data_IF_690220751947
#
_entry.id   IF_690220751947
#
_cell.length_a   1.000
_cell.length_b   1.000
_cell.length_c   1.000
_cell.angle_alpha   90.00
_cell.angle_beta   90.00
_cell.angle_gamma   90.00
#
_symmetry.space_group_name_H-M   'P 1'
#
loop_
_entity.id
_entity.type
_entity.pdbx_description
1 polymer ?
#
# COMPACT_ATOMS: atom_id res chain seq x y z
N UNK A 1 37.18 18.06 55.53
CA UNK A 1 36.87 18.75 56.46
C UNK A 1 36.62 20.10 56.64
N UNK A 2 36.03 21.32 57.30
CA UNK A 2 34.88 20.49 57.88
C UNK A 2 33.51 20.67 56.87
N UNK A 3 32.19 20.07 57.51
CA UNK A 3 31.32 20.20 58.91
C UNK A 3 30.17 21.58 57.86
N UNK A 4 29.46 21.80 58.54
CA UNK A 4 28.24 20.89 58.96
C UNK A 4 26.50 21.52 58.09
N UNK A 5 25.83 20.38 58.50
CA UNK A 5 24.42 19.58 59.61
C UNK A 5 23.78 20.70 59.61
N UNK A 6 22.23 20.65 59.52
CA UNK A 6 21.31 20.73 60.34
C UNK A 6 19.74 20.98 59.96
N UNK A 7 18.64 20.18 60.62
CA UNK A 7 17.37 20.51 60.96
C UNK A 7 16.73 19.32 59.89
N UNK A 8 16.00 18.35 60.78
CA UNK A 8 15.77 17.84 62.19
C UNK A 8 14.18 17.41 62.67
N UNK A 9 13.92 16.74 63.41
CA UNK A 9 12.30 16.47 63.79
C UNK A 9 11.62 15.69 62.69
N UNK A 10 10.95 14.97 62.96
CA UNK A 10 10.30 13.93 63.76
C UNK A 10 9.86 12.92 64.00
N UNK A 11 9.51 12.01 64.18
CA UNK A 11 9.35 10.85 65.63
C UNK A 11 8.29 10.15 65.35
N UNK A 12 9.04 9.23 66.64
CA UNK A 12 8.33 7.74 67.08
C UNK A 12 7.73 7.12 66.61
N UNK A 13 7.30 5.44 66.68
CA UNK A 13 7.49 5.05 67.86
C UNK A 13 8.02 3.06 67.63
N UNK A 14 8.20 2.78 68.51
CA UNK A 14 8.40 1.58 68.46
C UNK A 14 7.91 0.34 68.79
N UNK A 15 8.41 -1.08 68.28
CA UNK A 15 8.44 -2.36 68.83
C UNK A 15 8.83 -3.74 68.18
N UNK A 16 9.97 -3.79 68.23
CA UNK A 16 10.53 -5.17 68.44
C UNK A 16 9.93 -6.61 67.47
N UNK A 17 10.63 -7.18 67.29
CA UNK A 17 11.27 -8.66 66.23
C UNK A 17 10.40 -9.66 66.76
N UNK A 18 10.56 -10.88 66.45
CA UNK A 18 11.15 -12.35 67.04
C UNK A 18 10.55 -13.10 65.68
N UNK A 19 11.80 -14.31 65.79
CA UNK A 19 12.43 -15.51 65.17
C UNK A 19 11.43 -15.43 63.73
N UNK A 20 12.78 -16.30 62.94
CA UNK A 20 12.88 -16.58 61.80
C UNK A 20 12.67 -18.76 62.50
N UNK A 21 12.51 -19.14 61.78
CA UNK A 21 13.29 -20.40 61.03
C UNK A 21 12.22 -21.23 60.29
N UNK A 22 13.30 -22.54 59.58
CA UNK A 22 12.86 -22.91 58.50
C UNK A 22 12.88 -24.46 58.81
N UNK A 23 11.89 -25.05 57.69
CA UNK A 23 12.39 -26.07 57.27
C UNK A 23 11.78 -28.05 57.83
N UNK A 24 11.08 -28.69 57.42
CA UNK A 24 11.36 -29.93 57.59
C UNK A 24 10.25 -31.10 58.13
N UNK A 25 9.77 -31.72 57.02
CA UNK A 25 9.88 -33.29 57.16
C UNK A 25 8.43 -33.87 58.41
N UNK A 26 7.64 -34.58 57.03
CA UNK A 26 7.15 -36.18 57.84
C UNK A 26 5.92 -36.39 58.96
N UNK A 27 5.42 -37.72 58.28
CA UNK A 27 4.95 -38.75 59.23
C UNK A 27 3.58 -38.51 59.96
N UNK A 28 2.35 -38.56 59.45
CA UNK A 28 1.37 -39.74 60.45
C UNK A 28 1.21 -40.18 62.00
N UNK A 29 0.31 -39.35 62.43
CA UNK A 29 -0.76 -40.66 62.34
C UNK A 29 -1.67 -40.42 63.17
N UNK A 30 -3.39 -40.97 62.95
CA UNK A 30 -4.63 -40.83 63.86
C UNK A 30 -4.84 -40.82 65.06
N UNK A 31 -5.89 -40.10 65.62
CA UNK A 31 -6.68 -41.16 66.27
C UNK A 31 -8.02 -40.42 66.54
N UNK A 32 -9.16 -41.08 65.38
CA UNK A 32 -10.89 -41.31 65.86
C UNK A 32 -11.68 -39.79 66.45
N UNK A 33 -12.91 -39.69 65.55
CA UNK A 33 -14.03 -40.30 65.32
C UNK A 33 -14.96 -40.19 66.27
N UNK A 34 -16.30 -39.45 66.15
CA UNK A 34 -17.66 -39.94 65.74
C UNK A 34 -18.44 -38.54 66.01
N UNK A 35 -19.13 -38.33 64.98
CA UNK A 35 -20.61 -38.26 64.56
C UNK A 35 -21.41 -38.30 66.35
N UNK A 36 -23.16 -37.72 66.03
CA UNK A 36 -23.89 -37.33 64.53
C UNK A 36 -24.78 -36.78 65.23
N UNK A 37 -26.24 -35.85 64.45
CA UNK A 37 -26.45 -35.76 63.41
C UNK A 37 -28.27 -34.86 63.24
N UNK A 38 -28.27 -34.33 62.04
CA UNK A 38 -29.70 -33.77 61.88
C UNK A 38 -30.14 -33.12 60.61
N UNK A 39 -31.11 -33.20 60.05
CA UNK A 39 -31.84 -32.85 58.95
C UNK A 39 -31.50 -32.70 57.69
N UNK A 40 -32.61 -33.59 57.02
CA UNK A 40 -32.18 -33.94 55.47
C UNK A 40 -33.04 -32.05 54.72
N UNK A 41 -32.84 -31.79 53.94
CA UNK A 41 -33.82 -31.40 52.55
C UNK A 41 -32.97 -31.90 51.30
N UNK A 42 -33.90 -32.03 50.31
CA UNK A 42 -33.93 -31.99 48.78
C UNK A 42 -32.60 -32.97 48.17
N UNK A 43 -33.52 -33.96 46.82
CA UNK A 43 -32.18 -34.76 45.80
C UNK A 43 -31.96 -33.88 45.18
N UNK A 44 -32.22 -32.79 44.98
CA UNK A 44 -31.66 -31.85 43.98
C UNK A 44 -30.17 -31.59 43.86
N UNK A 45 -29.77 -32.03 44.95
CA UNK A 45 -27.64 -31.75 44.58
C UNK A 45 -27.14 -32.71 43.43
N UNK A 46 -27.78 -34.07 42.89
CA UNK A 46 -27.27 -34.69 42.30
C UNK A 46 -27.56 -34.59 41.20
N UNK A 47 -28.60 -34.40 40.59
CA UNK A 47 -29.56 -34.90 39.43
C UNK A 47 -28.68 -33.59 38.65
N UNK A 48 -28.73 -32.13 39.20
CA UNK A 48 -27.97 -30.83 38.51
C UNK A 48 -26.63 -31.17 37.65
N UNK A 49 -25.69 -31.77 38.84
CA UNK A 49 -24.30 -31.86 38.44
C UNK A 49 -24.09 -33.18 36.79
N UNK A 50 -25.17 -33.92 37.13
CA UNK A 50 -25.18 -35.46 35.94
C UNK A 50 -25.32 -34.77 35.00
N UNK A 51 -26.42 -33.89 34.74
CA UNK A 51 -27.22 -33.26 33.80
C UNK A 51 -26.27 -32.39 32.90
N UNK A 52 -25.38 -31.47 33.72
CA UNK A 52 -24.27 -30.45 33.26
C UNK A 52 -23.28 -31.46 32.92
N UNK A 53 -22.82 -32.47 33.37
CA UNK A 53 -22.13 -33.47 32.54
C UNK A 53 -22.35 -33.68 31.42
N UNK A 54 -23.44 -34.02 31.04
CA UNK A 54 -23.91 -34.90 29.94
C UNK A 54 -24.04 -33.58 29.36
N UNK A 55 -24.75 -32.55 29.17
CA UNK A 55 -24.37 -31.59 28.31
C UNK A 55 -23.23 -31.01 27.83
N UNK A 56 -22.14 -31.20 28.69
CA UNK A 56 -20.73 -30.46 28.11
C UNK A 56 -19.76 -31.71 27.45
N UNK A 57 -20.53 -32.97 27.61
CA UNK A 57 -19.80 -34.00 27.02
C UNK A 57 -20.14 -33.78 25.23
N UNK A 58 -21.54 -33.59 25.42
CA UNK A 58 -22.40 -33.26 23.98
C UNK A 58 -21.25 -32.21 23.30
N UNK A 59 -21.76 -30.97 24.30
CA UNK A 59 -20.87 -30.11 23.43
C UNK A 59 -19.20 -30.40 22.89
N UNK A 60 -18.61 -31.42 23.47
CA UNK A 60 -17.21 -31.55 23.30
C UNK A 60 -17.54 -32.23 21.95
N UNK A 61 -18.78 -33.51 22.28
CA UNK A 61 -18.57 -34.29 20.98
C UNK A 61 -19.04 -33.51 19.54
N UNK A 62 -19.72 -32.38 19.83
CA UNK A 62 -20.26 -31.31 18.53
C UNK A 62 -19.24 -30.86 18.07
N UNK A 63 -18.35 -30.19 19.60
CA UNK A 63 -17.82 -29.08 18.41
C UNK A 63 -15.99 -30.00 17.85
N UNK A 64 -15.61 -31.22 18.63
CA UNK A 64 -14.73 -32.35 18.19
C UNK A 64 -14.99 -32.75 17.18
N UNK A 65 -15.80 -33.04 16.36
CA UNK A 65 -16.08 -33.25 15.11
C UNK A 65 -16.11 -32.16 13.91
N UNK A 66 -16.20 -31.06 14.43
CA UNK A 66 -16.30 -30.21 13.71
C UNK A 66 -14.65 -29.53 13.76
N UNK A 67 -14.28 -29.74 14.83
CA UNK A 67 -12.50 -29.48 14.63
C UNK A 67 -11.86 -30.62 13.75
N UNK A 68 -12.13 -31.96 13.88
CA UNK A 68 -11.44 -32.67 13.09
C UNK A 68 -11.90 -32.86 11.03
N UNK A 69 -13.24 -32.09 10.77
CA UNK A 69 -12.98 -31.97 9.74
C UNK A 69 -12.36 -30.82 9.38
N UNK A 70 -11.80 -29.50 10.07
CA UNK A 70 -10.97 -28.86 9.73
C UNK A 70 -9.13 -29.24 9.35
N UNK A 71 -9.07 -30.78 9.84
CA UNK A 71 -8.16 -31.47 9.21
C UNK A 71 -7.90 -32.53 8.60
N UNK A 72 -8.98 -32.80 8.10
CA UNK A 72 -9.41 -33.95 7.15
C UNK A 72 -9.15 -32.92 5.40
N UNK A 73 -8.21 -32.35 5.62
CA UNK A 73 -8.10 -31.45 4.20
C UNK A 73 -7.18 -30.77 4.08
N UNK A 74 -5.64 -31.61 4.23
CA UNK A 74 -4.37 -31.98 3.83
C UNK A 74 -3.76 -32.42 2.99
N UNK A 75 -4.33 -32.53 1.31
CA UNK A 75 -4.26 -33.18 0.61
C UNK A 75 -2.46 -31.98 0.46
N UNK A 76 -1.54 -33.09 0.60
CA UNK A 76 0.16 -32.50 -0.22
C UNK A 76 -0.17 -32.36 -1.11
N UNK A 77 -0.18 -30.75 -1.61
CA UNK A 77 -0.12 -30.44 -2.97
C UNK A 77 0.97 -30.90 -3.18
N UNK A 78 0.97 -31.72 -4.78
CA UNK A 78 2.71 -32.19 -5.69
C UNK A 78 3.56 -30.77 -5.34
N UNK A 79 3.97 -30.81 -5.71
CA UNK A 79 5.53 -29.36 -6.01
C UNK A 79 5.03 -28.89 -7.41
N UNK A 80 4.30 -28.03 -6.89
CA UNK A 80 3.66 -26.93 -8.44
C UNK A 80 5.24 -26.01 -8.27
N UNK A 81 5.98 -26.14 -9.33
CA UNK A 81 7.29 -25.82 -9.69
C UNK A 81 6.92 -24.32 -9.23
N UNK A 82 7.72 -23.85 -8.22
CA UNK A 82 7.60 -22.23 -7.95
C UNK A 82 7.74 -21.74 -9.26
N UNK A 83 6.50 -20.93 -9.39
CA UNK A 83 6.77 -19.70 -10.34
C UNK A 83 7.51 -19.18 -10.68
N UNK A 84 8.43 -19.06 -11.78
CA UNK A 84 9.74 -18.73 -11.98
C UNK A 84 9.31 -17.09 -12.78
N UNK A 85 9.10 -15.73 -12.88
CA UNK A 85 8.51 -15.14 -13.32
C UNK A 85 10.14 -14.49 -15.08
N UNK A 86 10.66 -15.59 -15.22
CA UNK A 86 12.18 -15.03 -16.11
C UNK A 86 11.49 -16.14 -17.25
N UNK A 87 11.31 -16.76 -16.74
CA UNK A 87 10.19 -18.54 -18.33
C UNK A 87 9.41 -18.28 -18.56
N UNK A 88 8.52 -16.68 -18.43
CA UNK A 88 7.33 -16.48 -18.78
C UNK A 88 7.62 -14.71 -18.41
N UNK A 89 8.50 -14.35 -19.85
CA UNK A 89 8.50 -13.04 -20.34
C UNK A 89 8.22 -12.32 -21.43
N UNK A 90 7.21 -11.14 -21.39
CA UNK A 90 6.17 -10.88 -22.28
C UNK A 90 7.39 -10.48 -23.34
N UNK A 91 8.68 -9.98 -22.97
CA UNK A 91 9.85 -9.13 -24.02
C UNK A 91 11.12 -9.42 -23.04
N UNK A 92 12.44 -9.82 -23.25
CA UNK A 92 13.61 -10.50 -22.61
C UNK A 92 13.29 -8.94 -21.57
N UNK A 93 14.08 -9.16 -20.42
CA UNK A 93 14.28 -7.73 -19.43
C UNK A 93 15.22 -7.12 -19.94
N UNK A 94 15.19 -5.74 -19.84
CA UNK A 94 15.97 -4.08 -20.32
C UNK A 94 16.04 -4.19 -21.95
N UNK A 95 14.76 -5.24 -22.59
CA UNK A 95 14.89 -4.47 -23.60
C UNK A 95 13.70 -3.15 -23.84
N UNK A 96 14.11 -2.14 -24.85
CA UNK A 96 13.31 -1.18 -25.12
C UNK A 96 12.43 -1.50 -25.65
N UNK A 97 10.67 -1.03 -24.48
CA UNK A 97 9.59 -0.83 -25.43
C UNK A 97 8.67 -0.05 -26.22
N UNK A 98 9.64 1.39 -25.68
CA UNK A 98 8.81 2.51 -26.56
C UNK A 98 9.05 3.26 -25.94
N UNK A 99 9.02 5.02 -26.23
CA UNK A 99 9.10 6.10 -25.95
C UNK A 99 7.70 7.10 -25.58
N UNK A 100 7.54 7.92 -24.42
CA UNK A 100 6.64 8.69 -23.97
C UNK A 100 7.33 10.23 -23.47
N UNK A 101 7.01 11.40 -24.27
CA UNK A 101 7.50 12.37 -23.95
C UNK A 101 9.43 12.50 -24.27
N UNK A 102 10.03 11.18 -25.12
CA UNK A 102 11.11 11.00 -25.22
C UNK A 102 11.55 10.27 -24.17
N UNK A 103 10.96 9.83 -23.49
CA UNK A 103 11.56 9.18 -21.94
C UNK A 103 11.40 7.50 -22.18
N UNK A 104 12.58 6.61 -22.47
CA UNK A 104 12.23 5.20 -23.12
C UNK A 104 11.71 4.58 -22.02
N UNK A 105 10.75 3.47 -22.05
CA UNK A 105 10.21 2.28 -21.33
C UNK A 105 11.12 1.13 -21.63
N UNK A 106 10.90 0.28 -20.57
CA UNK A 106 11.93 -1.10 -20.95
C UNK A 106 11.02 -2.27 -20.07
N UNK A 107 10.98 -3.10 -20.83
CA UNK A 107 10.37 -4.61 -20.14
C UNK A 107 11.33 -4.94 -18.69
N UNK A 108 10.55 -5.11 -17.66
CA UNK A 108 11.21 -5.69 -16.82
C UNK A 108 10.72 -7.88 -16.78
N UNK A 109 10.82 -8.19 -18.07
CA UNK A 109 10.56 -9.49 -18.22
C UNK A 109 8.95 -9.72 -18.26
N UNK A 110 8.82 -9.97 -16.69
CA UNK A 110 7.42 -10.38 -16.39
C UNK A 110 7.00 -9.58 -15.43
N UNK A 111 6.05 -8.70 -14.82
CA UNK A 111 5.23 -7.83 -13.79
C UNK A 111 5.85 -8.31 -11.94
N UNK A 112 6.18 -9.38 -11.75
CA UNK A 112 6.64 -10.42 -11.06
C UNK A 112 7.89 -10.26 -10.95
N UNK A 113 8.52 -10.23 -11.88
CA UNK A 113 10.09 -9.84 -11.79
C UNK A 113 10.47 -8.99 -10.82
N UNK A 114 11.44 -9.23 -9.79
CA UNK A 114 12.18 -8.38 -8.28
C UNK A 114 13.80 -8.30 -9.17
N UNK A 115 14.55 -7.34 -9.08
CA UNK A 115 15.64 -7.11 -9.30
C UNK A 115 16.34 -6.29 -8.59
N UNK A 116 17.40 -6.16 -8.06
CA UNK A 116 18.45 -5.25 -6.86
C UNK A 116 19.25 -3.91 -8.20
N UNK A 117 19.04 -4.43 -9.43
CA UNK A 117 19.76 -3.53 -10.39
C UNK A 117 19.00 -1.98 -10.38
N UNK A 118 19.63 -0.95 -10.00
CA UNK A 118 19.54 0.50 -9.97
C UNK A 118 19.41 1.53 -11.04
N UNK A 119 18.51 2.21 -11.79
CA UNK A 119 18.55 3.02 -12.48
C UNK A 119 18.92 4.59 -12.24
N UNK A 120 20.00 4.83 -13.19
CA UNK A 120 20.48 6.24 -13.24
C UNK A 120 20.16 7.09 -14.70
N UNK A 121 19.96 8.04 -14.44
CA UNK A 121 19.77 8.94 -15.37
C UNK A 121 20.32 10.52 -15.51
N UNK A 122 20.32 11.42 -16.56
CA UNK A 122 21.03 12.53 -16.29
C UNK A 122 19.94 13.66 -16.92
N UNK A 123 19.15 14.98 -16.73
CA UNK A 123 18.11 15.65 -17.35
C UNK A 123 18.58 15.96 -18.48
N UNK A 124 19.58 16.24 -19.21
CA UNK A 124 20.14 16.69 -20.92
C UNK A 124 19.79 15.32 -21.77
N UNK A 125 19.82 14.09 -21.40
CA UNK A 125 20.11 12.55 -21.74
C UNK A 125 19.13 12.02 -21.41
N UNK A 126 17.92 11.79 -21.75
CA UNK A 126 16.78 11.00 -21.03
C UNK A 126 17.16 9.84 -21.61
N UNK A 127 17.63 9.09 -22.86
CA UNK A 127 18.02 8.15 -23.26
C UNK A 127 19.19 6.97 -22.82
N UNK A 128 19.65 8.24 -22.04
CA UNK A 128 21.18 7.96 -21.17
C UNK A 128 20.81 6.99 -20.02
N UNK A 129 20.42 5.83 -20.00
CA UNK A 129 19.55 5.17 -18.95
C UNK A 129 20.77 4.71 -18.28
N UNK A 130 21.35 4.16 -17.08
CA UNK A 130 22.46 3.20 -16.76
C UNK A 130 22.08 2.73 -15.44
N UNK A 131 23.01 1.50 -15.42
CA UNK A 131 22.82 0.79 -14.34
C UNK A 131 23.60 1.26 -13.01
N UNK A 132 24.40 2.44 -13.57
CA UNK A 132 25.70 2.81 -12.42
C UNK A 132 25.47 4.35 -12.49
N UNK A 133 26.18 5.44 -11.36
CA UNK A 133 26.30 6.29 -11.42
C UNK A 133 26.99 6.91 -12.39
N UNK A 134 27.07 7.64 -13.61
CA UNK A 134 28.01 8.30 -13.98
C UNK A 134 27.91 9.94 -14.24
N UNK A 135 28.82 10.72 -14.98
CA UNK A 135 28.49 12.30 -14.56
C UNK A 135 29.01 12.66 -16.03
N UNK A 136 28.42 13.59 -16.60
CA UNK A 136 28.22 14.35 -17.76
C UNK A 136 28.79 15.87 -17.72
N UNK A 137 29.67 16.18 -17.37
CA UNK A 137 30.71 17.18 -17.22
C UNK A 137 30.49 17.66 -15.40
N UNK A 138 30.09 18.88 -15.62
CA UNK A 138 29.28 19.22 -14.35
C UNK A 138 27.74 18.29 -13.97
N UNK A 139 27.30 17.85 -14.87
CA UNK A 139 26.15 17.08 -14.63
C UNK A 139 26.19 15.74 -13.89
N UNK A 140 25.82 15.31 -12.35
CA UNK A 140 25.69 13.85 -12.06
C UNK A 140 24.25 13.08 -12.59
N UNK A 141 24.73 12.10 -12.73
CA UNK A 141 23.68 11.30 -13.03
C UNK A 141 22.64 11.15 -11.73
N UNK A 142 21.22 11.01 -11.48
CA UNK A 142 20.76 11.00 -10.52
C UNK A 142 19.48 9.40 -10.81
N UNK A 143 19.63 8.66 -9.32
CA UNK A 143 19.18 7.21 -9.47
C UNK A 143 17.81 7.71 -9.09
N UNK A 144 16.88 7.03 -9.68
CA UNK A 144 15.72 7.15 -10.38
C UNK A 144 14.62 5.49 -9.39
N UNK A 145 15.25 4.79 -9.47
CA UNK A 145 14.47 3.34 -8.83
C UNK A 145 15.12 2.05 -9.00
N UNK A 146 14.58 1.10 -8.79
CA UNK A 146 14.98 -0.02 -9.26
C UNK A 146 14.44 -0.44 -10.58
N UNK A 147 15.12 -0.53 -11.33
CA UNK A 147 15.21 -1.27 -12.93
C UNK A 147 14.32 -2.66 -13.11
N UNK A 148 12.98 -2.87 -13.57
CA UNK A 148 12.18 -1.83 -14.23
C UNK A 148 10.74 -1.51 -13.60
N UNK A 149 10.72 -0.88 -12.51
CA UNK A 149 9.75 -1.01 -11.65
C UNK A 149 8.87 -0.32 -11.86
N UNK A 150 7.24 0.07 -12.19
CA UNK A 150 6.41 1.04 -12.48
C UNK A 150 6.95 2.66 -11.67
N UNK A 151 7.34 2.48 -10.63
CA UNK A 151 7.85 3.53 -9.88
C UNK A 151 9.13 4.16 -10.41
N UNK A 152 10.11 3.31 -10.97
CA UNK A 152 10.98 4.06 -11.20
C UNK A 152 11.24 4.78 -12.76
N UNK A 153 9.99 4.37 -13.20
CA UNK A 153 9.46 4.92 -14.89
C UNK A 153 8.87 6.40 -14.17
N UNK A 154 8.39 6.47 -13.14
CA UNK A 154 7.82 8.12 -13.25
C UNK A 154 8.01 8.73 -11.87
N UNK A 155 9.07 8.26 -11.34
CA UNK A 155 10.10 8.91 -10.61
C UNK A 155 11.63 9.53 -11.82
N UNK A 156 11.79 8.25 -13.06
CA UNK A 156 12.29 8.89 -13.99
C UNK A 156 12.01 9.94 -15.12
N UNK A 157 10.58 10.00 -15.47
CA UNK A 157 9.11 10.79 -16.10
C UNK A 157 9.48 11.75 -15.10
N UNK A 158 9.15 12.47 -13.68
CA UNK A 158 9.20 13.46 -13.38
C UNK A 158 10.22 14.22 -13.15
N UNK A 159 11.79 13.73 -13.64
CA UNK A 159 12.79 14.21 -13.07
C UNK A 159 12.96 14.82 -14.60
N UNK A 160 13.12 13.80 -15.67
CA UNK A 160 13.89 14.37 -17.13
C UNK A 160 12.48 15.73 -17.92
N UNK A 161 11.10 15.27 -17.76
CA UNK A 161 10.29 16.15 -17.84
C UNK A 161 9.68 17.05 -17.03
N UNK A 162 9.98 17.39 -15.79
CA UNK A 162 9.81 18.48 -15.04
C UNK A 162 10.31 19.15 -13.53
N UNK A 163 11.77 18.64 -13.85
CA UNK A 163 12.77 18.60 -12.78
C UNK A 163 12.43 18.56 -11.52
N UNK A 164 11.79 17.49 -11.65
CA UNK A 164 11.09 17.25 -9.86
C UNK A 164 11.61 15.71 -9.49
N UNK A 165 11.32 15.12 -8.47
CA UNK A 165 11.19 13.98 -7.85
C UNK A 165 10.59 13.97 -6.49
N UNK A 166 10.02 12.48 -6.36
CA UNK A 166 9.05 12.17 -5.32
C UNK A 166 10.06 10.91 -4.91
N UNK A 167 10.45 10.79 -3.22
CA UNK A 167 10.67 9.38 -3.02
C UNK A 167 9.83 8.27 -2.74
N UNK A 168 10.39 7.04 -3.54
CA UNK A 168 9.30 6.31 -3.82
C UNK A 168 10.42 5.28 -2.64
N UNK A 169 9.95 4.74 -1.32
CA UNK A 169 10.72 3.87 -0.41
C UNK A 169 10.22 3.00 0.14
N UNK A 170 8.97 2.96 -0.01
CA UNK A 170 8.21 1.15 0.01
C UNK A 170 7.97 0.39 -1.07
N UNK A 171 7.65 -1.02 -1.06
CA UNK A 171 7.09 -1.87 -2.15
C UNK A 171 5.57 -1.42 -2.03
N UNK A 172 4.93 -1.04 -0.56
CA UNK A 172 3.55 -0.83 -1.58
C UNK A 172 3.21 0.54 -1.50
N UNK A 173 2.53 0.09 -3.31
CA UNK A 173 2.26 1.38 -3.90
C UNK A 173 0.78 2.01 -3.44
N UNK A 174 0.31 1.47 -1.95
CA UNK A 174 -1.20 2.11 -1.59
C UNK A 174 -0.66 2.62 -0.21
N UNK A 175 0.33 2.30 0.34
CA UNK A 175 0.87 3.38 1.69
C UNK A 175 1.42 4.74 0.85
N UNK A 176 1.88 4.27 -0.04
CA UNK A 176 3.09 5.69 -0.97
C UNK A 176 2.02 6.37 -1.73
N UNK A 177 0.88 5.82 -1.68
CA UNK A 177 -0.52 6.79 -2.35
C UNK A 177 -0.52 7.94 -1.33
N UNK A 178 -0.92 7.19 -0.52
CA UNK A 178 -1.05 8.61 0.96
C UNK A 178 -0.31 9.05 1.55
N UNK A 179 1.06 9.04 1.44
CA UNK A 179 2.08 9.41 1.51
C UNK A 179 3.13 10.41 0.72
N UNK A 180 3.12 10.27 -0.50
CA UNK A 180 3.91 10.87 -1.80
C UNK A 180 3.81 12.07 -1.42
N UNK A 181 4.94 12.82 -1.47
CA UNK A 181 5.38 14.37 -1.15
C UNK A 181 6.29 14.65 -2.77
N UNK A 182 6.05 15.88 -3.60
CA UNK A 182 6.88 16.00 -4.53
C UNK A 182 7.77 17.16 -4.27
N UNK A 183 9.04 16.78 -4.57
CA UNK A 183 10.25 18.03 -4.35
C UNK A 183 10.81 18.36 -5.70
N UNK A 184 11.89 19.25 -5.29
CA UNK A 184 12.57 19.71 -6.71
C UNK A 184 13.82 18.95 -7.09
N UNK A 185 13.84 18.74 -8.37
CA UNK A 185 15.26 17.96 -8.74
C UNK A 185 16.45 18.00 -8.36
N UNK A 186 17.06 18.71 -7.40
CA UNK A 186 18.17 19.19 -6.91
C UNK A 186 18.18 19.32 -5.40
N UNK A 187 17.17 19.75 -5.07
CA UNK A 187 17.04 19.89 -3.45
C UNK A 187 15.88 19.19 -3.36
N UNK A 188 15.22 19.04 -1.54
CA UNK A 188 14.67 19.10 -1.09
C UNK A 188 13.52 20.38 -0.57
N UNK A 189 14.88 21.55 -0.92
CA UNK A 189 14.36 23.03 -0.83
C UNK A 189 13.02 23.60 -0.87
N UNK A 190 12.34 22.95 -2.34
CA UNK A 190 11.22 23.10 -2.57
C UNK A 190 10.81 21.74 -2.32
N UNK A 191 9.29 21.70 -1.48
CA UNK A 191 8.11 20.47 -1.57
C UNK A 191 6.69 21.18 -2.13
N UNK A 192 5.95 20.49 -2.83
CA UNK A 192 4.84 20.72 -3.62
C UNK A 192 3.72 19.51 -2.75
N UNK A 193 2.47 19.95 -2.39
CA UNK A 193 1.36 19.37 -2.24
C UNK A 193 1.12 18.80 -3.14
N UNK A 194 1.31 17.00 -2.73
CA UNK A 194 0.63 16.09 -3.58
C UNK A 194 -0.86 16.05 -3.35
N UNK A 195 -1.84 16.47 -4.41
CA UNK A 195 -3.30 16.67 -4.89
C UNK A 195 -3.71 15.10 -4.80
N UNK A 196 -4.44 14.53 -3.86
CA UNK A 196 -4.61 12.73 -4.35
C UNK A 196 -6.84 13.23 -5.10
N UNK A 197 -6.71 12.55 -6.07
CA UNK A 197 -8.34 12.55 -6.64
C UNK A 197 -8.43 11.42 -6.89
N UNK A 198 -9.39 11.24 -5.83
CA UNK A 198 -10.02 9.22 -5.79
C UNK A 198 -11.47 9.69 -6.86
N UNK A 199 -10.95 8.06 -7.52
CA UNK A 199 -11.94 7.51 -8.40
C UNK A 199 -13.17 7.54 -8.01
N UNK A 200 -14.69 7.89 -8.56
CA UNK A 200 -16.03 8.18 -8.06
C UNK A 200 -16.13 9.31 -7.53
N UNK A 201 -15.34 10.21 -7.03
CA UNK A 201 -15.50 11.56 -6.61
C UNK A 201 -16.32 12.42 -7.31
N UNK A 202 -17.56 12.48 -6.17
CA UNK A 202 -18.43 13.47 -6.78
C UNK A 202 -18.06 14.79 -7.16
N UNK A 203 -18.51 15.80 -8.29
CA UNK A 203 -18.48 17.24 -8.66
C UNK A 203 -19.57 17.72 -8.96
N UNK A 204 -20.30 18.25 -8.07
CA UNK A 204 -21.67 19.75 -8.14
C UNK A 204 -21.67 20.33 -9.17
N UNK A 205 -20.11 20.96 -9.15
CA UNK A 205 -19.38 22.07 -10.08
C UNK A 205 -18.77 21.75 -11.28
N UNK A 206 -19.03 23.14 -12.09
CA UNK A 206 -17.97 23.45 -12.89
C UNK A 206 -16.67 23.27 -12.42
N UNK A 207 -16.28 23.94 -11.81
CA UNK A 207 -15.11 24.38 -11.41
C UNK A 207 -14.14 22.84 -10.26
N UNK A 208 -15.13 21.62 -9.75
CA UNK A 208 -14.57 20.81 -9.54
C UNK A 208 -14.64 20.09 -10.19
N UNK A 209 -15.25 19.95 -10.99
CA UNK A 209 -15.20 19.19 -12.66
C UNK A 209 -14.25 19.16 -13.27
N UNK A 210 -13.64 20.36 -13.46
CA UNK A 210 -12.25 21.26 -13.99
C UNK A 210 -11.35 20.57 -12.80
N UNK A 211 -11.19 20.35 -11.69
CA UNK A 211 -10.45 19.88 -10.57
C UNK A 211 -10.23 18.61 -11.23
N UNK A 212 -11.17 17.98 -10.96
CA UNK A 212 -11.11 16.18 -10.97
C UNK A 212 -11.28 16.09 -12.39
N UNK A 213 -11.23 16.24 -13.79
CA UNK A 213 -10.55 16.37 -14.87
C UNK A 213 -9.19 15.95 -14.77
N UNK A 214 -8.76 14.47 -15.86
CA UNK A 214 -7.18 14.27 -15.80
C UNK A 214 -6.35 15.22 -16.20
N UNK A 215 -4.91 15.02 -16.48
CA UNK A 215 -3.62 16.16 -16.43
C UNK A 215 -2.92 15.19 -17.35
N UNK A 216 -1.86 16.15 -18.38
CA UNK A 216 -0.80 15.20 -18.41
C UNK A 216 0.05 14.99 -17.25
N UNK A 217 1.01 14.44 -16.75
CA UNK A 217 1.45 14.44 -15.79
C UNK A 217 0.96 14.26 -14.33
N UNK A 218 -0.34 13.99 -14.75
CA UNK A 218 -0.72 12.71 -13.41
C UNK A 218 -0.49 11.37 -13.44
N UNK A 219 -0.31 11.13 -12.06
CA UNK A 219 0.11 9.60 -11.92
C UNK A 219 -1.07 8.76 -11.46
N UNK A 220 -1.38 8.00 -12.38
CA UNK A 220 -2.64 6.82 -12.14
C UNK A 220 -1.92 6.00 -11.32
N UNK A 221 -2.83 5.55 -10.44
CA UNK A 221 -2.60 4.35 -9.19
C UNK A 221 -3.95 3.74 -9.08
N UNK A 222 -3.08 2.06 -9.26
CA UNK A 222 -4.22 0.86 -9.07
C UNK A 222 -3.93 0.10 -7.51
N UNK A 223 -5.31 -0.70 -7.57
CA UNK A 223 -4.83 -0.84 -5.86
C UNK A 223 -3.65 -2.27 -5.83
N UNK A 224 -3.11 -2.71 -4.70
CA UNK A 224 -2.58 -4.02 -4.23
C UNK A 224 -3.89 -5.07 -4.53
N UNK A 225 -3.39 -6.05 -5.70
CA UNK A 225 -4.31 -7.36 -6.03
C UNK A 225 -3.42 -8.18 -6.64
N UNK A 226 -3.47 -9.54 -5.84
CA UNK A 226 -2.19 -10.88 -5.86
C UNK A 226 -2.93 -11.54 -7.26
N UNK A 227 -4.09 -11.58 -7.21
CA UNK A 227 -5.31 -12.13 -8.27
C UNK A 227 -4.82 -11.55 -9.61
N UNK A 228 -4.03 -10.64 -9.82
CA UNK A 228 -3.94 -9.81 -11.12
C UNK A 228 -2.62 -9.39 -11.33
N UNK A 229 -1.68 -10.24 -10.29
CA UNK A 229 -0.23 -10.22 -10.77
C UNK A 229 0.19 -9.05 -10.37
N UNK A 230 -0.46 -8.56 -9.19
CA UNK A 230 -0.55 -6.78 -8.94
C UNK A 230 0.12 -7.08 -7.31
N UNK A 231 0.78 -7.69 -6.80
CA UNK A 231 0.47 -7.75 -5.11
C UNK A 231 1.36 -6.47 -4.07
N UNK A 232 1.93 -5.57 -4.79
CA UNK A 232 2.63 -4.50 -4.66
C UNK A 232 1.20 -3.30 -4.98
N UNK A 233 0.33 -3.00 -6.33
CA UNK A 233 -0.56 -2.04 -6.89
C UNK A 233 0.40 -1.89 -8.41
N UNK A 234 0.27 -0.78 -8.83
CA UNK A 234 0.67 -0.40 -9.89
C UNK A 234 0.65 1.65 -9.93
N UNK A 235 1.43 1.65 -11.07
CA UNK A 235 1.30 3.06 -11.44
C UNK A 235 1.68 3.68 -12.29
N UNK A 236 1.24 4.87 -13.31
CA UNK A 236 1.11 5.26 -14.44
C UNK A 236 1.30 6.67 -14.48
N UNK A 237 1.88 7.42 -15.75
CA UNK A 237 1.84 8.60 -15.93
C UNK A 237 0.81 9.08 -16.78
N UNK A 238 0.20 9.43 -16.93
CA UNK A 238 -0.89 10.64 -17.59
C UNK A 238 -0.32 11.37 -19.23
N UNK A 239 0.45 10.74 -20.07
CA UNK A 239 0.99 11.79 -21.17
C UNK A 239 0.36 12.45 -22.05
N UNK A 240 -0.64 11.69 -22.36
CA UNK A 240 -1.69 12.53 -23.29
C UNK A 240 -3.72 12.53 -22.92
N UNK A 241 -4.36 13.54 -22.96
CA UNK A 241 -5.82 13.49 -22.58
C UNK A 241 -6.70 13.96 -23.83
N UNK A 242 -7.13 13.17 -24.68
CA UNK A 242 -7.93 13.49 -25.49
C UNK A 242 -9.79 13.49 -24.96
N UNK A 243 -10.70 14.02 -26.10
CA UNK A 243 -12.04 14.34 -26.16
C UNK A 243 -12.28 12.77 -26.66
N UNK A 244 -13.45 11.73 -25.97
CA UNK A 244 -13.89 10.99 -26.29
C UNK A 244 -14.99 11.37 -27.58
N UNK A 245 -14.83 11.77 -28.88
CA UNK A 245 -16.07 11.93 -29.45
C UNK A 245 -17.09 10.90 -29.26
N UNK A 246 -16.78 10.32 -29.89
CA UNK A 246 -17.24 8.84 -29.83
C UNK A 246 -18.47 8.81 -28.78
N UNK A 247 -17.55 8.27 -27.53
CA UNK A 247 -18.44 8.05 -26.42
C UNK A 247 -19.46 9.75 -25.71
N UNK A 248 -18.94 10.69 -26.44
CA UNK A 248 -19.53 12.13 -26.31
C UNK A 248 -21.13 11.75 -27.27
N UNK A 249 -21.16 11.21 -28.30
CA UNK A 249 -23.10 11.36 -29.00
C UNK A 249 -22.09 12.06 -30.44
N UNK A 250 -20.92 12.00 -30.65
CA UNK A 250 -20.38 12.98 -31.98
C UNK A 250 -19.67 14.42 -31.09
N UNK A 251 -19.77 15.43 -32.54
CA UNK A 251 -19.02 16.55 -32.16
C UNK A 251 -20.44 17.75 -31.22
N UNK A 252 -21.67 17.61 -31.97
CA UNK A 252 -22.32 18.70 -31.49
C UNK A 252 -22.60 18.35 -29.89
N UNK A 253 -23.00 16.82 -29.38
CA UNK A 253 -22.65 16.81 -28.45
C UNK A 253 -21.90 16.66 -27.30
N UNK A 254 -20.43 16.48 -27.70
CA UNK A 254 -19.15 17.10 -27.39
C UNK A 254 -19.37 18.70 -26.52
N UNK A 255 -19.78 19.30 -27.91
CA UNK A 255 -19.61 21.23 -27.16
C UNK A 255 -20.46 21.55 -26.70
N UNK A 256 -21.44 20.62 -26.58
CA UNK A 256 -22.49 21.10 -25.37
C UNK A 256 -21.87 20.32 -23.78
N UNK A 257 -21.87 19.48 -23.93
CA UNK A 257 -20.73 18.73 -22.38
C UNK A 257 -19.95 19.36 -22.24
N UNK A 258 -19.20 19.89 -23.20
CA UNK A 258 -17.82 20.55 -22.52
C UNK A 258 -18.23 22.33 -22.23
N UNK A 259 -19.13 22.75 -22.03
CA UNK A 259 -19.85 23.99 -21.39
C UNK A 259 -19.75 23.30 -19.96
N UNK A 260 -20.52 22.47 -19.14
CA UNK A 260 -20.42 21.66 -18.25
C UNK A 260 -19.32 20.91 -17.72
N UNK A 261 -18.47 20.64 -18.63
CA UNK A 261 -17.25 20.03 -17.95
C UNK A 261 -17.79 18.25 -17.89
N UNK A 262 -18.74 17.82 -18.48
CA UNK A 262 -19.31 16.56 -18.63
C UNK A 262 -18.59 15.67 -19.92
N UNK A 263 -17.55 16.32 -20.51
CA UNK A 263 -17.52 15.65 -21.37
C UNK A 263 -16.08 14.20 -21.42
N UNK A 264 -16.84 13.76 -22.23
CA UNK A 264 -15.93 12.05 -21.91
C UNK A 264 -14.45 12.55 -22.54
N UNK A 265 -13.76 11.61 -22.23
CA UNK A 265 -12.26 11.78 -22.30
C UNK A 265 -11.38 10.52 -22.49
N UNK A 266 -10.62 10.19 -23.39
CA UNK A 266 -9.19 9.27 -23.98
C UNK A 266 -8.24 9.76 -22.57
N UNK A 267 -7.19 8.65 -21.66
CA UNK A 267 -6.55 8.95 -21.10
C UNK A 267 -5.46 8.21 -21.71
N UNK A 268 -4.59 8.47 -22.23
CA UNK A 268 -3.10 8.09 -22.81
C UNK A 268 -1.83 7.52 -21.83
N UNK A 269 -1.46 6.28 -21.49
CA UNK A 269 -0.84 6.55 -19.86
C UNK A 269 0.38 6.08 -20.40
N UNK A 270 2.09 5.81 -19.40
CA UNK A 270 3.05 5.19 -19.98
C UNK A 270 3.11 4.74 -18.72
N UNK A 271 3.90 3.64 -18.76
CA UNK A 271 3.83 2.47 -17.35
C UNK A 271 5.43 1.94 -17.58
N UNK A 272 5.97 1.52 -16.52
CA UNK A 272 6.77 -0.19 -16.86
C UNK A 272 5.96 -1.29 -15.87
N UNK A 273 6.36 -2.67 -16.23
CA UNK A 273 6.07 -3.55 -15.22
C UNK A 273 4.90 -3.98 -15.18
N UNK A 274 3.72 -3.40 -16.71
CA UNK A 274 2.86 -3.99 -16.33
C UNK A 274 2.21 -5.19 -17.33
N UNK A 275 2.41 -4.90 -19.02
CA UNK A 275 2.70 -6.26 -19.59
C UNK A 275 3.60 -6.18 -20.23
N UNK A 276 5.09 -5.45 -20.63
CA UNK A 276 6.16 -6.03 -20.65
C UNK A 276 5.93 -6.38 -22.15
N UNK A 277 5.19 -5.30 -22.87
CA UNK A 277 4.92 -5.88 -24.37
C UNK A 277 5.34 -4.86 -25.17
N UNK A 278 6.10 -4.33 -26.39
CA UNK A 278 6.51 -3.40 -27.62
C UNK A 278 5.08 -2.77 -27.49
N UNK A 279 5.66 -1.31 -27.26
CA UNK A 279 4.18 0.15 -27.49
C UNK A 279 4.23 -0.12 -29.25
N UNK A 280 4.94 -1.14 -30.34
CA UNK A 280 4.83 -0.83 -31.31
C UNK A 280 4.55 0.88 -32.34
N UNK A 281 5.39 1.83 -31.95
CA UNK A 281 5.80 2.80 -32.12
C UNK A 281 5.07 4.14 -31.50
N UNK A 282 4.40 3.47 -30.57
CA UNK A 282 2.71 4.76 -30.15
C UNK A 282 3.77 4.99 -28.65
N UNK A 283 3.61 6.53 -28.69
CA UNK A 283 4.05 7.45 -27.57
C UNK A 283 3.60 6.86 -25.72
N UNK A 284 2.10 5.47 -25.77
CA UNK A 284 1.93 5.44 -24.52
C UNK A 284 2.21 3.59 -25.02
N UNK A 285 2.02 3.22 -23.08
CA UNK A 285 1.06 2.00 -23.20
C UNK A 285 0.33 1.49 -23.50
N UNK A 286 -0.73 2.30 -22.39
CA UNK A 286 -2.13 1.91 -22.49
C UNK A 286 -3.03 2.92 -22.41
N UNK A 287 -4.16 2.77 -22.66
CA UNK A 287 -5.36 4.14 -22.75
C UNK A 287 -6.66 3.91 -21.89
N UNK A 288 -6.79 4.82 -21.26
CA UNK A 288 -7.81 4.54 -20.13
C UNK A 288 -8.70 5.37 -20.51
N UNK A 289 -10.29 5.27 -20.31
CA UNK A 289 -11.68 5.94 -20.59
C UNK A 289 -12.21 7.10 -19.35
N UNK A 290 -11.79 8.55 -19.29
CA UNK A 290 -12.84 8.81 -18.07
C UNK A 290 -14.12 9.35 -18.59
N UNK A 291 -14.87 9.78 -17.76
CA UNK A 291 -16.32 9.70 -17.98
C UNK A 291 -17.19 10.53 -16.55
N UNK A 292 -18.02 10.81 -16.63
CA UNK A 292 -18.86 11.13 -15.63
C UNK A 292 -20.23 10.42 -15.49
N UNK A 293 -20.45 9.65 -14.43
CA UNK A 293 -20.96 8.70 -14.22
C UNK A 293 -22.43 9.49 -13.17
N UNK A 294 -23.65 9.11 -14.38
CA UNK A 294 -24.74 10.18 -13.54
C UNK A 294 -24.53 11.33 -13.48
N UNK A 295 -23.59 12.62 -14.28
CA UNK A 295 -23.20 13.55 -14.05
C UNK A 295 -22.71 14.14 -13.15
N UNK A 296 -22.03 13.38 -12.22
CA UNK A 296 -21.61 14.01 -10.89
C UNK A 296 -20.15 12.86 -10.46
N UNK A 297 -20.07 11.66 -10.72
CA UNK A 297 -19.27 10.94 -10.05
C UNK A 297 -18.07 10.92 -11.06
N UNK A 298 -16.64 11.29 -10.86
CA UNK A 298 -15.54 11.19 -11.88
C UNK A 298 -15.11 9.55 -11.85
N UNK A 299 -15.07 9.29 -13.12
CA UNK A 299 -14.81 7.80 -13.58
C UNK A 299 -13.46 7.59 -13.90
N UNK A 300 -12.65 7.07 -13.43
CA UNK A 300 -11.79 6.71 -14.74
C UNK A 300 -11.57 5.16 -14.66
N UNK A 301 -11.18 4.60 -15.66
CA UNK A 301 -11.82 3.33 -15.90
C UNK A 301 -10.43 2.55 -17.10
N UNK A 302 -10.28 1.76 -16.58
CA UNK A 302 -9.30 0.44 -16.92
C UNK A 302 -9.49 -0.31 -17.46
N UNK A 303 -9.97 -1.27 -19.45
CA UNK A 303 -10.50 -2.39 -19.20
C UNK A 303 -9.13 -3.47 -19.19
N UNK A 304 -8.75 -3.03 -19.21
CA UNK A 304 -7.35 -4.05 -19.29
C UNK A 304 -6.63 -4.19 -17.48
N UNK A 305 -7.53 -3.47 -16.67
CA UNK A 305 -6.17 -3.30 -15.26
C UNK A 305 -7.33 -3.36 -14.43
N UNK A 306 -6.44 -3.58 -12.92
CA UNK A 306 -7.60 -3.96 -11.49
C UNK A 306 -7.85 -2.43 -11.42
N UNK A 307 -8.85 -2.28 -10.04
CA UNK A 307 -9.09 -1.26 -9.13
C UNK A 307 -8.61 -0.10 -9.54
N UNK A 308 -8.86 0.70 -9.63
CA UNK A 308 -8.02 2.00 -9.83
C UNK A 308 -8.81 2.82 -8.47
N UNK A 309 -7.68 3.69 -7.41
CA UNK A 309 -7.72 4.47 -6.60
C UNK A 309 -7.79 5.69 -7.20
N UNK A 310 -7.16 5.92 -8.30
CA UNK A 310 -7.62 7.67 -9.00
C UNK A 310 -5.88 8.00 -9.18
N UNK A 311 -5.99 9.16 -9.20
CA UNK A 311 -4.93 9.79 -9.35
C UNK A 311 -4.00 10.93 -8.75
N UNK A 312 -2.88 11.06 -8.60
CA UNK A 312 -2.19 12.15 -7.81
C UNK A 312 -2.04 13.16 -8.85
N UNK A 313 -1.81 14.30 -8.51
CA UNK A 313 -1.16 16.08 -9.03
C UNK A 313 -0.53 16.32 -8.11
N UNK A 314 0.34 17.13 -8.69
CA UNK A 314 1.46 18.09 -8.04
C UNK A 314 0.73 19.41 -7.96
N UNK A 315 -0.06 19.73 -6.34
CA UNK A 315 -0.49 20.85 -6.35
C UNK A 315 0.22 22.14 -5.70
N UNK A 316 0.25 22.98 -4.98
CA UNK A 316 1.11 24.45 -4.82
C UNK A 316 2.63 24.12 -3.96
N UNK A 317 3.27 24.77 -4.14
CA UNK A 317 4.87 24.96 -3.64
C UNK A 317 4.49 25.14 -2.26
N UNK A 318 4.43 24.24 -1.42
CA UNK A 318 4.28 24.17 0.31
C UNK A 318 5.83 25.39 0.38
N UNK A 319 5.90 26.60 1.71
CA UNK A 319 6.73 27.06 2.36
C UNK A 319 7.03 26.11 3.65
N UNK A 320 7.39 25.13 3.72
CA UNK A 320 8.00 24.06 4.81
C UNK A 320 9.58 24.81 5.49
N UNK A 321 8.77 25.36 6.67
CA UNK A 321 9.46 25.34 7.94
C UNK A 321 10.19 23.35 8.18
N UNK A 322 11.65 23.18 8.43
CA UNK A 322 12.11 22.31 8.49
C UNK A 322 11.24 21.24 9.41
N UNK A 323 10.80 20.25 9.23
CA UNK A 323 10.64 19.17 9.83
C UNK A 323 9.17 18.78 9.90
N UNK A 324 7.90 19.35 9.27
CA UNK A 324 6.55 19.08 9.01
C UNK A 324 6.19 18.89 7.32
N UNK A 325 5.38 17.76 7.73
CA UNK A 325 4.45 17.55 6.09
C UNK A 325 4.31 18.65 5.69
N UNK A 326 3.43 18.56 4.11
CA UNK A 326 2.56 19.71 3.60
C UNK A 326 1.11 18.90 3.90
N UNK A 327 0.63 20.00 5.03
CA UNK A 327 -0.90 19.56 5.23
C UNK A 327 -1.82 19.91 4.12
#
# INVERSE_FOLDING_TARGET
>A
MPVSSLYSADGQGNKRCWLSFSAGAWCSTMYRIRKQALGLSTPAFLVFPLLMLLLLLLGYVMLGGRWWRHTAGSEKNSAQPSFNPLDHCGTPYGTLLGYAHGIPAFSNCHRLWKTHVYAFVALSHPHDVRHAPFSLGTLHSRGTGTCWDSAEYIVRFFYLIRGMSFIYSTRDVVSHWSTLEFHGGIATDRSYEAIRLLNAAEATTVKLRKRLAPKVADIVVWAAQRENDLPEGHLAVVVQVEHDVEAAGGEDSLRELQKERLQPQLVYIAEQNFDNVLWDGKNYSRVLRFYWKNGKEAMLHDSSGPQELGFVRKGQACRKPQGRGCS
#
